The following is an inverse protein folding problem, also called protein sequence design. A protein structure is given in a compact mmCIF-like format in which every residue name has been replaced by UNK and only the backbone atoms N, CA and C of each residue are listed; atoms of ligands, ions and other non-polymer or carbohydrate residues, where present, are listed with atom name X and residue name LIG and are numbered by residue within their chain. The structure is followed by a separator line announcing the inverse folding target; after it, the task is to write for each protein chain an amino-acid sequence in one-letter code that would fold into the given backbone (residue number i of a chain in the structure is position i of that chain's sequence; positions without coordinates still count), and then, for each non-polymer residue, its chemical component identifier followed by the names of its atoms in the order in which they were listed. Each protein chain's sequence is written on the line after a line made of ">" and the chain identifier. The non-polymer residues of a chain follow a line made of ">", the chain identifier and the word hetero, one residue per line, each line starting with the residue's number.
data_IF_365074139185
#
_entry.id   IF_365074139185
#
_cell.length_a   1.000
_cell.length_b   1.000
_cell.length_c   1.000
_cell.angle_alpha   90.00
_cell.angle_beta   90.00
_cell.angle_gamma   90.00
#
_symmetry.space_group_name_H-M   'P 1'
#
loop_
_entity.id
_entity.type
_entity.pdbx_description
1 polymer ?
#
# COMPACT_ATOMS: atom_id res chain seq x y z
N UNK A 1 -17.47 -8.59 7.45
CA UNK A 1 -18.70 -7.79 6.91
C UNK A 1 -18.00 -7.71 5.28
N UNK A 2 -19.01 -8.47 4.45
CA UNK A 2 -18.53 -8.52 3.32
C UNK A 2 -18.90 -7.23 2.38
N UNK A 3 -17.49 -6.20 1.81
CA UNK A 3 -17.90 -4.60 1.20
C UNK A 3 -18.34 -5.11 -0.19
N UNK A 4 -19.34 -3.95 -0.02
CA UNK A 4 -20.18 -4.40 -1.67
C UNK A 4 -19.79 -2.86 -2.60
N UNK A 5 -19.00 -3.84 -3.81
CA UNK A 5 -18.35 -3.04 -4.79
C UNK A 5 -19.30 -2.51 -5.23
N UNK A 6 -19.21 -1.58 -6.45
CA UNK A 6 -19.80 -0.98 -7.28
C UNK A 6 -21.15 -1.78 -8.15
N UNK A 7 -22.55 -1.10 -8.37
CA UNK A 7 -23.43 -2.09 -8.78
C UNK A 7 -23.36 -2.53 -10.26
N UNK A 8 -23.65 -3.72 -10.78
CA UNK A 8 -24.01 -3.97 -11.96
C UNK A 8 -22.29 -4.61 -12.65
N UNK A 9 -20.91 -4.70 -11.54
CA UNK A 9 -19.74 -5.06 -11.78
C UNK A 9 -19.50 -6.80 -11.54
N UNK A 10 -19.38 -7.76 -11.95
CA UNK A 10 -19.92 -9.16 -11.87
C UNK A 10 -18.30 -9.59 -11.13
N UNK A 11 -17.55 -8.42 -10.41
CA UNK A 11 -16.00 -8.18 -9.37
C UNK A 11 -16.46 -7.54 -8.50
N UNK A 12 -15.91 -7.28 -7.37
CA UNK A 12 -15.37 -6.51 -6.57
C UNK A 12 -14.71 -5.31 -7.29
N UNK A 13 -15.40 -4.05 -6.63
CA UNK A 13 -14.53 -2.89 -7.47
C UNK A 13 -15.16 -2.12 -5.99
N UNK A 14 -14.11 -1.24 -5.73
CA UNK A 14 -14.50 -0.44 -4.59
C UNK A 14 -14.78 1.15 -4.72
N UNK A 15 -14.11 1.29 -6.11
CA UNK A 15 -13.60 2.90 -6.59
C UNK A 15 -14.95 3.01 -7.32
N UNK A 16 -15.84 4.05 -7.00
CA UNK A 16 -17.35 4.64 -7.84
C UNK A 16 -16.77 5.90 -9.29
N UNK A 17 -15.22 6.41 -8.18
CA UNK A 17 -15.33 7.78 -9.17
C UNK A 17 -13.24 8.01 -8.94
N UNK A 18 -13.04 8.94 -10.17
CA UNK A 18 -11.25 9.36 -10.13
C UNK A 18 -11.16 10.05 -8.56
N UNK A 19 -11.99 10.51 -7.98
CA UNK A 19 -11.73 11.35 -6.87
C UNK A 19 -11.95 10.46 -5.55
N UNK A 20 -11.80 9.14 -5.34
CA UNK A 20 -11.63 8.04 -4.72
C UNK A 20 -10.50 7.26 -4.55
N UNK A 21 -9.91 7.62 -6.01
CA UNK A 21 -8.89 6.28 -6.57
C UNK A 21 -7.12 6.85 -5.02
N UNK A 22 -6.87 8.62 -5.23
CA UNK A 22 -6.20 8.81 -4.44
C UNK A 22 -6.51 10.32 -3.82
N UNK A 23 -6.67 9.92 -2.38
CA UNK A 23 -7.24 11.09 -1.55
C UNK A 23 -6.46 11.41 -0.47
N UNK A 24 -7.47 12.40 -0.14
CA UNK A 24 -5.95 13.15 1.33
C UNK A 24 -6.30 12.09 2.82
N UNK A 25 -7.67 11.34 2.89
CA UNK A 25 -8.04 10.57 3.62
C UNK A 25 -6.63 9.00 3.87
N UNK A 26 -6.21 8.93 2.34
CA UNK A 26 -5.35 7.82 2.31
C UNK A 26 -3.90 7.76 3.06
N UNK A 27 -4.14 6.87 4.18
CA UNK A 27 -2.96 6.63 4.94
C UNK A 27 -2.15 5.61 4.87
N UNK A 28 -0.99 5.46 4.67
CA UNK A 28 -0.33 4.29 3.87
C UNK A 28 0.62 3.38 4.70
N UNK A 29 0.64 2.12 4.51
CA UNK A 29 1.90 1.54 4.81
C UNK A 29 2.78 0.87 3.99
N UNK A 30 3.91 1.22 3.63
CA UNK A 30 4.90 0.90 2.84
C UNK A 30 5.47 -0.46 3.21
N UNK A 31 5.56 -1.65 3.03
CA UNK A 31 6.51 -2.91 2.59
C UNK A 31 7.87 -2.27 1.93
N UNK A 32 8.53 -2.97 2.65
CA UNK A 32 9.91 -2.77 2.33
C UNK A 32 10.61 -1.20 2.14
N UNK A 33 10.12 -0.68 3.35
CA UNK A 33 10.31 1.17 2.81
C UNK A 33 11.34 1.68 2.55
N UNK A 34 12.82 0.77 3.25
CA UNK A 34 14.46 1.05 3.42
C UNK A 34 14.68 0.33 2.39
N UNK A 35 14.49 -0.52 0.74
CA UNK A 35 14.32 -0.69 -0.23
C UNK A 35 15.29 0.06 -0.97
N UNK A 36 16.66 -0.42 -2.02
CA UNK A 36 16.60 0.97 -2.68
C UNK A 36 16.05 1.74 -3.49
N UNK A 37 15.11 1.23 -4.01
CA UNK A 37 13.79 2.67 -4.62
C UNK A 37 12.79 2.95 -3.16
N UNK A 38 12.56 2.25 -2.67
CA UNK A 38 11.13 2.44 -1.90
C UNK A 38 12.29 3.79 -0.59
N UNK A 39 13.50 3.47 -0.62
CA UNK A 39 14.08 4.61 0.27
C UNK A 39 14.06 6.04 -0.38
N UNK A 40 13.90 6.19 -1.53
CA UNK A 40 14.53 7.25 -2.47
C UNK A 40 13.00 7.95 -3.22
N UNK A 41 12.08 6.98 -3.04
CA UNK A 41 11.21 7.82 -3.73
C UNK A 41 9.47 8.04 -2.53
N UNK A 42 9.36 7.02 -1.78
CA UNK A 42 8.80 7.50 0.09
C UNK A 42 8.86 8.79 0.46
N UNK A 43 10.37 8.97 1.03
CA UNK A 43 10.30 10.46 1.17
C UNK A 43 9.68 11.64 0.19
N UNK A 44 9.54 11.35 -0.78
CA UNK A 44 9.28 12.55 -2.18
C UNK A 44 7.64 12.58 -1.77
N UNK A 45 7.04 11.70 -2.16
CA UNK A 45 5.65 11.12 -2.19
C UNK A 45 5.16 11.46 -0.50
N UNK A 46 5.21 11.30 0.38
CA UNK A 46 5.31 11.33 1.95
C UNK A 46 5.03 12.84 2.12
N UNK A 47 6.58 13.32 1.37
CA UNK A 47 6.47 15.19 1.44
C UNK A 47 5.05 15.95 0.97
N UNK A 48 5.22 15.13 -0.43
CA UNK A 48 4.51 15.89 -1.73
C UNK A 48 2.96 15.66 -0.60
N UNK A 49 2.70 14.64 -0.21
CA UNK A 49 1.29 14.56 0.34
C UNK A 49 1.03 14.56 1.79
N UNK A 50 1.93 15.60 1.95
CA UNK A 50 1.10 15.82 3.55
C UNK A 50 1.26 15.09 5.03
N UNK A 51 2.63 14.14 4.11
CA UNK A 51 2.65 13.32 5.81
C UNK A 51 2.09 11.85 5.51
N UNK A 52 1.93 11.23 4.73
CA UNK A 52 0.42 10.59 4.58
C UNK A 52 1.02 8.98 4.96
N UNK A 53 2.44 8.64 4.52
CA UNK A 53 2.72 7.39 5.19
C UNK A 53 2.88 7.49 6.70
N UNK A 54 2.10 6.60 7.30
CA UNK A 54 2.30 6.67 8.82
C UNK A 54 3.19 5.24 9.22
N UNK A 55 3.75 4.87 8.96
CA UNK A 55 4.80 3.70 8.82
C UNK A 55 5.53 2.82 7.49
N UNK A 56 6.43 1.85 7.33
CA UNK A 56 6.75 0.77 6.70
C UNK A 56 7.41 -0.07 7.48
N UNK A 57 7.39 -1.34 6.87
CA UNK A 57 8.16 -2.79 7.35
C UNK A 57 9.59 -2.69 6.64
N UNK A 58 10.43 -3.36 6.96
CA UNK A 58 11.21 -3.76 6.40
C UNK A 58 12.48 -4.48 7.63
N UNK A 59 12.48 -6.01 7.34
CA UNK A 59 12.26 -7.12 7.87
C UNK A 59 14.17 -7.14 8.76
N UNK A 60 14.59 -7.19 9.98
CA UNK A 60 15.75 -6.95 10.71
C UNK A 60 15.78 -5.35 11.00
N UNK A 61 14.97 -4.88 10.56
CA UNK A 61 15.23 -2.82 10.82
C UNK A 61 14.47 -2.42 11.54
N UNK A 62 13.61 -3.12 12.58
CA UNK A 62 12.53 -2.73 13.79
C UNK A 62 13.32 -1.38 14.33
N UNK A 63 13.04 -0.36 14.51
CA UNK A 63 13.08 0.98 15.50
C UNK A 63 13.93 1.68 14.82
N UNK A 64 14.25 1.90 13.58
CA UNK A 64 15.52 2.44 12.75
C UNK A 64 13.74 3.78 11.98
N UNK A 65 14.16 4.30 11.82
CA UNK A 65 13.14 5.57 11.02
C UNK A 65 13.65 5.97 9.34
N UNK A 66 12.85 6.34 8.47
CA UNK A 66 13.49 6.86 7.26
C UNK A 66 12.86 8.18 7.40
N UNK A 67 14.39 9.33 7.51
CA UNK A 67 13.80 10.91 7.55
C UNK A 67 12.90 11.57 6.16
N UNK A 68 11.95 12.19 6.08
CA UNK A 68 11.86 13.10 5.24
C UNK A 68 11.42 14.52 5.60
N UNK A 69 10.84 15.18 4.07
CA UNK A 69 11.00 16.86 4.72
C UNK A 69 9.54 16.77 5.77
N UNK A 70 8.82 15.85 5.67
CA UNK A 70 7.48 16.18 6.57
C UNK A 70 7.19 15.15 7.68
N UNK A 71 8.27 14.61 8.20
CA UNK A 71 8.63 13.44 9.61
C UNK A 71 9.44 12.55 9.23
N UNK A 72 9.54 12.01 10.45
CA UNK A 72 10.43 10.53 10.31
C UNK A 72 9.28 9.48 10.48
N UNK A 73 9.03 8.56 9.05
CA UNK A 73 8.41 7.19 9.06
C UNK A 73 8.89 6.03 10.27
N UNK A 74 8.20 5.69 10.78
CA UNK A 74 8.72 4.75 11.80
C UNK A 74 8.99 3.35 10.93
N UNK A 75 10.15 2.57 11.30
CA UNK A 75 10.04 0.95 10.51
C UNK A 75 9.81 0.11 11.65
N UNK A 76 9.02 -0.99 11.12
CA UNK A 76 8.69 -2.24 12.20
C UNK A 76 9.38 -3.47 11.50
N UNK A 77 9.43 -4.73 11.83
CA UNK A 77 9.87 -5.96 11.03
C UNK A 77 8.41 -6.52 10.53
N UNK A 78 6.91 -5.94 10.67
CA UNK A 78 6.03 -6.43 9.95
C UNK A 78 5.04 -5.46 10.24
N UNK A 79 3.85 -6.02 9.42
CA UNK A 79 2.58 -4.89 9.41
C UNK A 79 1.88 -5.60 10.37
N UNK A 80 1.93 -5.69 11.41
CA UNK A 80 1.29 -6.47 12.68
C UNK A 80 2.22 -5.49 13.62
N UNK A 81 3.50 -5.63 13.68
CA UNK A 81 4.04 -4.84 14.67
C UNK A 81 3.68 -3.18 14.50
N UNK A 82 3.40 -2.74 13.16
CA UNK A 82 3.12 -1.47 13.14
C UNK A 82 1.58 -1.12 13.54
N UNK A 83 0.83 -2.23 13.30
CA UNK A 83 -0.77 -2.02 13.75
C UNK A 83 -0.65 -2.33 15.43
N UNK A 84 0.03 -2.80 16.27
CA UNK A 84 -0.06 -3.22 17.78
C UNK A 84 1.03 -2.42 17.91
N UNK A 85 1.75 -1.21 17.39
CA UNK A 85 2.06 0.01 17.94
C UNK A 85 0.68 0.97 18.00
N UNK A 86 0.44 1.08 17.34
CA UNK A 86 -1.00 2.16 17.46
C UNK A 86 -1.01 2.53 15.91
N UNK A 87 -0.34 2.57 15.08
CA UNK A 87 -0.33 3.18 14.14
C UNK A 87 -2.13 2.43 13.55
N UNK A 88 -2.19 3.44 12.48
CA UNK A 88 -3.38 2.93 11.70
C UNK A 88 -3.26 3.31 10.18
N UNK A 89 -3.74 2.49 9.32
CA UNK A 89 -3.57 2.55 7.93
C UNK A 89 -4.58 2.14 7.03
N UNK A 90 -5.17 2.49 5.48
CA UNK A 90 -6.03 2.12 4.56
C UNK A 90 -5.52 1.96 3.01
N UNK A 91 -4.37 2.18 3.18
CA UNK A 91 -3.80 1.61 1.94
C UNK A 91 -2.18 1.18 1.26
N UNK A 92 -2.24 0.02 1.59
CA UNK A 92 -0.69 -1.00 1.48
C UNK A 92 0.33 -0.57 -0.12
N UNK A 93 0.94 -0.14 0.36
CA UNK A 93 2.11 -0.22 -0.95
C UNK A 93 3.34 -1.03 -0.88
N UNK A 94 3.34 -1.58 -1.71
CA UNK A 94 4.55 -3.16 -2.08
C UNK A 94 5.68 -2.39 -2.79
N UNK A 95 6.75 -2.69 -2.14
CA UNK A 95 7.60 -2.81 -2.86
C UNK A 95 9.22 -3.79 -2.84
N UNK A 96 8.05 -4.99 -2.87
CA UNK A 96 8.79 -6.41 -2.83
C UNK A 96 9.15 -6.68 -3.66
N UNK A 97 10.68 -7.32 -4.06
CA UNK A 97 10.95 -8.24 -4.57
C UNK A 97 9.86 -9.24 -5.22
N UNK A 98 9.52 -9.78 -6.85
CA UNK A 98 8.61 -10.42 -7.10
C UNK A 98 8.42 -11.63 -6.63
N UNK A 99 8.77 -12.34 -5.60
CA UNK A 99 8.65 -13.80 -5.09
C UNK A 99 8.12 -13.55 -3.61
N UNK A 100 8.01 -12.08 -3.07
CA UNK A 100 7.51 -12.15 -2.39
C UNK A 100 5.98 -11.10 -2.11
N UNK A 101 5.74 -10.83 -3.55
CA UNK A 101 4.77 -9.97 -3.43
C UNK A 101 3.43 -10.41 -3.01
N UNK A 102 3.21 -11.90 -3.16
CA UNK A 102 1.62 -12.39 -3.10
C UNK A 102 1.72 -12.45 -1.33
N UNK A 103 2.90 -12.52 -0.96
CA UNK A 103 2.94 -13.07 0.34
C UNK A 103 2.73 -11.96 1.37
N UNK A 104 3.54 -10.38 0.95
CA UNK A 104 3.76 -9.36 1.17
C UNK A 104 1.93 -8.88 1.70
N UNK A 105 1.20 -9.24 0.31
CA UNK A 105 0.02 -8.60 0.17
C UNK A 105 -1.25 -9.67 1.03
N UNK A 106 -1.22 -10.47 0.78
CA UNK A 106 -1.71 -12.00 2.07
C UNK A 106 -1.77 -11.05 3.22
N UNK A 107 -0.34 -10.60 4.11
CA UNK A 107 0.04 -10.19 5.14
C UNK A 107 -0.78 -8.94 5.18
N UNK A 108 -0.60 -8.00 4.35
CA UNK A 108 -1.56 -6.65 4.67
C UNK A 108 -2.98 -6.94 4.87
N UNK A 109 -3.59 -7.66 3.79
CA UNK A 109 -5.02 -8.49 3.99
C UNK A 109 -5.66 -8.59 5.11
N UNK A 110 -4.47 -9.80 5.81
CA UNK A 110 -4.92 -10.31 6.95
C UNK A 110 -4.89 -9.93 7.97
N UNK A 111 -3.79 -8.78 8.07
CA UNK A 111 -4.11 -8.23 9.41
C UNK A 111 -4.62 -6.89 9.67
N UNK A 112 -4.61 -6.46 8.75
CA UNK A 112 -5.47 -5.19 8.67
C UNK A 112 -6.93 -5.10 8.01
N UNK A 113 -8.08 -4.77 8.84
CA UNK A 113 -9.12 -4.84 8.42
C UNK A 113 -10.15 -3.84 8.23
N UNK A 114 -9.01 -3.00 7.99
CA UNK A 114 -9.11 -1.21 7.62
C UNK A 114 -8.54 -1.38 6.33
N UNK A 115 -8.17 -1.96 5.69
CA UNK A 115 -7.41 -1.74 4.49
C UNK A 115 -8.39 -2.01 3.22
N UNK A 116 -7.99 -0.86 2.34
CA UNK A 116 -9.14 -0.50 1.30
C UNK A 116 -8.42 -0.85 -0.31
N UNK A 117 -7.30 -0.95 -0.28
CA UNK A 117 -6.49 -0.87 -1.55
C UNK A 117 -5.20 -1.21 -1.37
N UNK A 118 -4.70 -1.82 -2.11
CA UNK A 118 -3.25 -2.19 -2.32
C UNK A 118 -2.52 -1.84 -3.60
N UNK A 119 -1.26 -0.95 -3.52
CA UNK A 119 -0.60 -0.21 -5.15
C UNK A 119 0.65 -1.35 -4.98
N UNK A 120 0.76 -2.40 -6.02
CA UNK A 120 1.66 -3.07 -6.39
C UNK A 120 2.65 -2.42 -7.25
N UNK A 121 4.20 -1.53 -7.00
CA UNK A 121 4.98 -1.41 -7.84
C UNK A 121 5.80 -2.39 -8.59
N UNK A 122 6.06 -3.25 -7.77
CA UNK A 122 7.00 -4.80 -8.45
C UNK A 122 6.79 -5.15 -9.66
N UNK A 123 7.19 -5.31 -10.86
CA UNK A 123 7.50 -5.68 -12.00
C UNK A 123 7.47 -7.20 -11.75
N UNK A 124 7.37 -8.08 -13.26
CA UNK A 124 7.41 -9.44 -13.41
C UNK A 124 6.75 -10.08 -12.20
N UNK A 125 6.15 -10.17 -11.41
CA UNK A 125 4.67 -10.86 -10.55
C UNK A 125 4.65 -12.05 -11.95
N UNK A 126 5.02 -13.11 -11.25
CA UNK A 126 4.42 -14.26 -11.99
C UNK A 126 2.71 -14.16 -12.05
N UNK A 127 2.21 -14.60 -13.56
CA UNK A 127 0.78 -14.68 -13.77
C UNK A 127 -0.07 -15.79 -12.58
N UNK A 128 0.62 -16.83 -11.77
CA UNK A 128 0.14 -17.52 -10.91
C UNK A 128 0.26 -16.71 -9.49
N UNK A 129 1.05 -15.67 -8.79
CA UNK A 129 1.13 -15.20 -7.95
C UNK A 129 -0.44 -13.90 -8.11
N UNK A 130 -0.08 -13.04 -8.90
CA UNK A 130 -1.11 -12.05 -9.64
C UNK A 130 -2.81 -12.70 -9.57
N UNK A 131 -2.61 -13.91 -9.66
CA UNK A 131 -4.24 -14.98 -9.90
C UNK A 131 -4.71 -14.69 -7.91
N UNK A 132 -3.77 -15.56 -7.25
CA UNK A 132 -3.57 -15.29 -5.94
C UNK A 132 -4.38 -14.48 -5.36
N UNK A 133 -3.34 -12.98 -5.28
CA UNK A 133 -3.21 -11.55 -5.28
C UNK A 133 -5.02 -11.58 -5.48
N UNK A 134 -5.06 -11.50 -6.96
CA UNK A 134 -6.53 -11.22 -7.28
C UNK A 134 -7.77 -11.68 -6.50
N UNK A 135 -7.53 -12.93 -6.16
CA UNK A 135 -9.01 -14.15 -5.28
C UNK A 135 -8.78 -13.48 -4.14
N UNK A 136 -7.92 -13.42 -3.41
CA UNK A 136 -7.43 -12.77 -1.64
C UNK A 136 -8.25 -11.42 -1.83
N UNK A 137 -7.58 -10.49 -2.99
CA UNK A 137 -8.25 -9.25 -2.59
C UNK A 137 -10.09 -9.25 -2.85
N UNK A 138 -10.45 -9.84 -3.73
CA UNK A 138 -11.79 -9.50 -4.39
C UNK A 138 -12.66 -10.42 -3.18
N UNK A 139 -12.32 -11.44 -2.45
CA UNK A 139 -12.70 -11.98 -1.52
C UNK A 139 -12.87 -11.10 0.02
N UNK A 140 -12.32 -10.49 0.04
CA UNK A 140 -11.79 -9.26 1.19
C UNK A 140 -12.26 -7.94 1.00
N UNK A 141 -12.70 -7.57 -0.23
CA UNK A 141 -13.58 -6.46 -0.78
C UNK A 141 -12.32 -5.28 -1.00
N UNK A 142 -11.31 -5.11 -1.32
CA UNK A 142 -9.98 -4.68 -1.62
C UNK A 142 -9.91 -4.28 -2.88
N UNK A 143 -9.22 -3.51 -3.45
CA UNK A 143 -8.62 -3.10 -4.67
C UNK A 143 -7.39 -3.04 -5.03
N UNK A 144 -6.90 -3.87 -5.76
CA UNK A 144 -5.83 -3.81 -6.31
C UNK A 144 -5.08 -2.50 -7.73
N UNK A 145 -4.28 -1.96 -7.43
CA UNK A 145 -3.96 -1.21 -8.15
C UNK A 145 -2.15 -2.00 -8.95
N UNK A 146 -1.80 -2.15 -10.24
CA UNK A 146 -0.52 -2.70 -10.35
C UNK A 146 -0.13 -4.26 -10.84
N UNK A 147 1.24 -4.29 -10.07
CA UNK A 147 1.41 -5.84 -10.13
C UNK A 147 2.53 -5.23 -11.53
N UNK A 148 2.94 -4.04 -11.38
CA UNK A 148 3.66 -3.63 -12.84
C UNK A 148 2.88 -2.20 -12.95
N UNK A 149 3.46 -1.02 -11.83
CA UNK A 149 2.74 0.28 -11.85
C UNK A 149 4.08 1.01 -11.48
N UNK A 150 3.87 2.48 -11.81
CA UNK A 150 4.40 3.76 -10.87
C UNK A 150 3.54 3.81 -9.45
N UNK A 151 2.75 3.70 -9.53
CA UNK A 151 1.56 4.14 -8.91
C UNK A 151 0.26 5.18 -8.82
N UNK A 152 -0.12 6.01 -8.27
CA UNK A 152 -1.08 7.10 -8.41
C UNK A 152 -1.04 8.13 -7.65
N UNK A 153 -1.48 9.20 -8.40
CA UNK A 153 -1.37 10.93 -8.20
C UNK A 153 -2.22 11.22 -8.09
N UNK A 154 -2.65 12.34 -7.60
CA UNK A 154 -3.45 13.42 -8.00
C UNK A 154 -3.15 14.89 -7.45
N UNK A 155 -2.87 15.86 -9.05
CA UNK A 155 -2.08 16.74 -8.15
C UNK A 155 -3.12 17.52 -8.18
N UNK A 156 -4.19 17.78 -8.45
CA UNK A 156 -4.87 18.80 -7.28
C UNK A 156 -5.27 18.73 -6.24
N UNK A 157 -5.18 17.89 -5.42
CA UNK A 157 -5.24 17.54 -3.78
C UNK A 157 -3.77 17.35 -3.75
N UNK A 158 -2.87 17.17 -4.31
CA UNK A 158 -1.27 16.96 -4.33
C UNK A 158 -1.12 15.38 -3.57
N UNK A 159 -1.84 14.51 -3.71
CA UNK A 159 -1.47 13.63 -3.15
C UNK A 159 -1.21 12.49 -3.74
N UNK A 160 0.18 11.57 -3.58
CA UNK A 160 1.01 10.91 -4.06
C UNK A 160 0.82 9.35 -3.57
N UNK A 161 0.86 8.53 -4.20
CA UNK A 161 0.36 6.86 -3.94
C UNK A 161 1.84 6.10 -4.32
N UNK A 162 3.22 5.63 -3.60
CA UNK A 162 3.81 4.94 -4.30
C UNK A 162 5.03 6.00 -5.43
N UNK A 163 5.42 5.52 -6.50
CA UNK A 163 6.41 6.43 -7.10
C UNK A 163 6.14 7.87 -8.06
N UNK A 164 4.42 7.47 -8.23
CA UNK A 164 3.55 8.48 -9.31
C UNK A 164 4.38 9.83 -9.39
#
# INVERSE_FOLDING_TARGET
>A
MNRKGVAGFPYYVGIESLAQVATAEDTICVLNILGTESRQVTPVSHAYSGGNVVFGTSAGHKGEVLVTKAGSIPVFDSVREGLDAGHHFNTGVVYLPPSGVRDGVAELIRVNPQLRKIVILTEKVSVHDAREIRAFAQSNGIDIFGGNCLGVADSWNQIRIGGA
#
